data_IF_325602567892
#
_entry.id   IF_325602567892
#
_cell.length_a   1.000
_cell.length_b   1.000
_cell.length_c   1.000
_cell.angle_alpha   90.00
_cell.angle_beta   90.00
_cell.angle_gamma   90.00
#
_symmetry.space_group_name_H-M   'P 1'
#
loop_
_entity.id
_entity.type
_entity.pdbx_description
1 polymer ?
#
# COMPACT_ATOMS: atom_id res chain seq x y z
N UNK A 1 -12.62 2.74 10.67
CA UNK A 1 -12.25 2.65 9.16
C UNK A 1 -10.77 1.29 8.85
N UNK A 2 -11.57 0.70 7.95
CA UNK A 2 -10.49 -0.60 7.63
C UNK A 2 -9.39 -0.22 6.51
N UNK A 3 -7.74 -0.34 7.28
CA UNK A 3 -6.98 0.01 6.29
C UNK A 3 -7.06 -0.34 4.43
N UNK A 4 -6.17 0.25 3.75
CA UNK A 4 -6.24 -0.76 2.59
C UNK A 4 -5.00 -1.32 2.39
N UNK A 5 -5.24 -2.59 1.73
CA UNK A 5 -4.14 -3.61 1.51
C UNK A 5 -3.73 -4.53 0.32
N UNK A 6 -3.24 -3.81 -0.64
CA UNK A 6 -2.25 -4.47 -1.71
C UNK A 6 -1.46 -5.77 -1.79
N UNK A 7 -1.82 -6.83 -2.06
CA UNK A 7 -1.03 -8.42 -1.71
C UNK A 7 -0.78 -8.88 -2.75
N UNK A 8 0.35 -9.77 -2.92
CA UNK A 8 1.40 -10.35 -4.20
C UNK A 8 2.10 -11.63 -3.54
N UNK A 9 0.90 -12.73 -3.48
CA UNK A 9 1.52 -13.71 -2.65
C UNK A 9 2.20 -13.50 -1.02
N UNK A 10 3.84 -13.17 -0.96
CA UNK A 10 4.43 -13.09 0.45
C UNK A 10 4.22 -11.17 0.13
N UNK A 11 3.82 -10.09 -0.62
CA UNK A 11 4.31 -9.34 -0.26
C UNK A 11 3.14 -8.32 -0.24
N UNK A 12 3.41 -7.00 0.40
CA UNK A 12 2.06 -6.15 0.54
C UNK A 12 2.74 -5.06 0.21
N UNK A 13 1.68 -3.71 0.23
CA UNK A 13 1.52 -2.35 0.82
C UNK A 13 0.43 -2.02 1.41
N UNK A 14 0.61 -1.83 2.24
CA UNK A 14 -0.88 -1.13 3.25
C UNK A 14 -0.82 0.24 3.68
N UNK A 15 -2.01 0.69 3.63
CA UNK A 15 -2.78 2.01 3.83
C UNK A 15 -3.36 2.05 5.65
N UNK A 16 -2.26 3.09 5.95
CA UNK A 16 -3.82 3.50 7.33
C UNK A 16 -4.12 4.92 7.64
N UNK A 17 -4.83 5.21 7.84
CA UNK A 17 -5.35 6.68 7.83
C UNK A 17 -4.77 7.08 9.29
N UNK A 18 -4.20 7.94 9.59
CA UNK A 18 -3.60 8.40 10.92
C UNK A 18 -3.94 9.80 11.45
N UNK A 19 -3.54 10.20 12.46
CA UNK A 19 -3.71 11.30 13.03
C UNK A 19 -3.93 12.75 11.68
N UNK A 20 -2.54 12.86 11.33
CA UNK A 20 -1.55 13.83 10.61
C UNK A 20 -1.62 13.36 8.96
N UNK A 21 -2.21 12.42 8.64
CA UNK A 21 -2.27 12.14 6.92
C UNK A 21 -2.46 10.81 6.67
N UNK A 22 -1.69 9.95 6.35
CA UNK A 22 -1.86 8.46 5.46
C UNK A 22 -0.62 8.09 5.88
N UNK A 23 -0.49 6.57 6.51
CA UNK A 23 0.47 5.86 6.70
C UNK A 23 0.68 4.93 5.81
N UNK A 24 1.83 4.52 5.06
CA UNK A 24 2.18 3.79 3.42
C UNK A 24 3.39 2.82 4.11
N UNK A 25 3.10 1.90 4.38
CA UNK A 25 3.71 0.28 4.94
C UNK A 25 4.04 -0.50 3.89
N UNK A 26 5.12 -0.65 3.40
CA UNK A 26 5.45 -1.87 2.54
C UNK A 26 6.95 -3.34 2.51
N UNK A 27 6.59 -4.25 2.46
CA UNK A 27 7.17 -5.71 2.71
C UNK A 27 6.71 -6.79 2.13
N UNK A 28 7.10 -7.78 3.38
CA UNK A 28 7.25 -9.11 3.02
C UNK A 28 6.34 -9.93 4.41
N UNK A 29 5.54 -11.04 4.14
CA UNK A 29 4.99 -11.58 5.01
C UNK A 29 6.04 -12.46 5.17
N UNK A 30 5.85 -13.47 6.33
CA UNK A 30 7.10 -14.81 5.81
C UNK A 30 6.46 -15.80 7.23
N UNK A 31 6.20 -16.89 6.91
CA UNK A 31 5.65 -17.84 8.06
C UNK A 31 4.53 -18.02 7.76
N UNK A 32 3.46 -17.66 6.84
CA UNK A 32 2.49 -17.70 5.97
C UNK A 32 1.58 -16.70 6.43
N UNK A 33 1.95 -15.60 6.72
CA UNK A 33 1.65 -14.10 7.80
C UNK A 33 1.67 -13.76 9.33
N UNK A 34 2.32 -15.12 9.23
CA UNK A 34 2.55 -14.97 11.29
C UNK A 34 3.72 -13.71 11.32
N UNK A 35 4.58 -13.66 10.50
CA UNK A 35 5.60 -12.52 10.67
C UNK A 35 5.73 -11.61 9.42
N UNK A 36 6.07 -10.79 9.83
CA UNK A 36 6.27 -9.47 8.60
C UNK A 36 7.72 -8.73 9.01
N UNK A 37 8.46 -8.85 7.83
CA UNK A 37 9.15 -7.66 7.67
C UNK A 37 9.46 -6.72 6.91
N UNK A 38 9.41 -5.27 7.55
CA UNK A 38 9.14 -4.51 6.55
C UNK A 38 10.16 -3.51 5.87
N UNK A 39 10.20 -3.40 4.89
CA UNK A 39 10.85 -3.10 3.28
C UNK A 39 10.87 -1.69 3.31
N UNK A 40 9.71 -0.65 4.26
CA UNK A 40 9.89 0.22 4.27
C UNK A 40 8.63 0.89 4.79
N UNK A 41 8.75 2.18 5.00
CA UNK A 41 7.18 2.98 5.53
C UNK A 41 7.46 4.72 5.08
N UNK A 42 6.11 5.13 4.81
CA UNK A 42 6.39 6.70 4.78
C UNK A 42 4.94 7.44 4.90
N UNK A 43 5.07 8.66 5.68
CA UNK A 43 3.86 9.51 5.78
C UNK A 43 3.47 10.34 5.36
N UNK A 44 2.02 10.87 4.19
CA UNK A 44 1.77 11.27 3.37
C UNK A 44 0.46 12.06 3.87
N UNK A 45 0.53 13.89 3.75
CA UNK A 45 -0.44 14.30 3.87
C UNK A 45 -1.41 14.46 2.78
N UNK A 46 -1.72 14.03 1.27
CA UNK A 46 -2.24 14.36 0.55
C UNK A 46 -2.58 12.50 0.18
N UNK A 47 -3.94 12.26 -0.40
CA UNK A 47 -4.00 10.96 -1.61
C UNK A 47 -3.70 10.87 -2.56
N UNK A 48 -3.12 11.76 -3.27
CA UNK A 48 -2.44 11.91 -4.64
C UNK A 48 -0.85 11.13 -4.15
N UNK A 49 -0.28 11.42 -2.95
CA UNK A 49 1.00 11.43 -2.94
C UNK A 49 1.35 9.88 -2.22
N UNK A 50 -0.36 9.16 -1.71
CA UNK A 50 -0.71 8.25 -1.26
C UNK A 50 -0.06 6.85 -2.27
N UNK A 51 -1.07 7.41 -3.43
CA UNK A 51 -1.09 6.37 -4.62
C UNK A 51 -0.10 6.53 -5.53
N UNK A 52 0.65 7.43 -5.86
CA UNK A 52 1.86 7.22 -6.18
C UNK A 52 3.13 5.90 -5.29
N UNK A 53 3.06 6.45 -4.27
CA UNK A 53 4.08 5.62 -3.46
C UNK A 53 3.49 4.01 -3.15
N UNK A 54 1.95 3.74 -3.17
CA UNK A 54 1.14 2.57 -3.28
C UNK A 54 2.00 2.12 -5.06
N UNK A 55 2.00 2.49 -6.04
CA UNK A 55 2.35 1.93 -6.74
C UNK A 55 3.93 2.15 -7.16
N UNK A 56 4.87 2.91 -6.79
CA UNK A 56 6.44 2.67 -6.73
C UNK A 56 6.56 1.72 -5.94
N UNK A 57 6.02 1.56 -4.63
CA UNK A 57 5.98 0.17 -3.49
C UNK A 57 5.94 -0.94 -3.63
N UNK A 58 4.71 -1.21 -4.64
CA UNK A 58 4.44 -2.12 -5.01
C UNK A 58 5.49 -2.99 -6.15
N UNK A 59 6.17 -2.07 -7.15
CA UNK A 59 6.72 -2.34 -7.74
C UNK A 59 8.53 -2.57 -6.90
N UNK A 60 8.72 -1.55 -5.79
CA UNK A 60 9.97 -2.31 -5.32
C UNK A 60 9.85 -3.50 -5.06
N UNK A 61 8.56 -3.91 -4.47
CA UNK A 61 8.73 -5.34 -3.56
C UNK A 61 8.55 -6.71 -4.70
N UNK A 62 7.75 -6.12 -5.91
CA UNK A 62 7.80 -7.39 -6.87
C UNK A 62 8.75 -7.21 -7.93
N UNK A 63 9.50 -5.84 -8.39
CA UNK A 63 9.97 -6.05 -9.58
C UNK A 63 9.27 -5.69 -11.20
N UNK A 64 8.00 -5.70 -10.85
CA UNK A 64 6.56 -5.95 -12.01
C UNK A 64 6.23 -4.41 -12.16
N UNK A 65 5.99 -3.99 -13.56
CA UNK A 65 5.36 -2.65 -13.63
C UNK A 65 3.76 -2.90 -13.46
N UNK A 66 3.53 -4.10 -14.18
CA UNK A 66 2.08 -4.15 -13.96
C UNK A 66 1.36 -4.47 -12.91
N UNK A 67 1.94 -4.84 -11.57
CA UNK A 67 1.51 -4.64 -10.44
C UNK A 67 1.41 -3.82 -9.61
N UNK A 68 2.52 -2.74 -10.04
CA UNK A 68 2.59 -1.28 -9.51
C UNK A 68 0.80 -0.45 -10.12
N UNK A 69 0.73 -0.86 -11.32
CA UNK A 69 -0.50 0.07 -11.75
C UNK A 69 -1.48 -0.78 -11.55
N UNK A 70 -1.80 -2.04 -11.13
CA UNK A 70 -3.01 -2.88 -10.62
C UNK A 70 -3.16 -2.38 -9.08
N UNK A 71 -2.25 -1.95 -8.15
CA UNK A 71 -1.86 -1.36 -6.76
C UNK A 71 -2.34 -0.03 -6.60
N UNK A 72 -2.11 0.75 -7.78
CA UNK A 72 -2.62 2.01 -7.90
C UNK A 72 -4.05 2.63 -7.98
N UNK A 73 -4.44 1.67 -9.20
CA UNK A 73 -5.92 1.28 -9.37
C UNK A 73 -6.93 1.14 -8.32
N UNK A 74 -6.23 -0.02 -7.67
CA UNK A 74 -7.09 -0.36 -6.43
C UNK A 74 -7.22 0.60 -5.46
N UNK A 75 -6.22 1.61 -5.15
CA UNK A 75 -5.86 2.54 -3.98
C UNK A 75 -7.01 3.45 -4.18
N UNK A 76 -6.99 3.91 -5.37
CA UNK A 76 -7.67 4.81 -5.97
C UNK A 76 -9.42 4.57 -5.35
N UNK A 77 -9.82 3.27 -6.43
CA UNK A 77 -11.32 2.68 -5.77
C UNK A 77 -11.44 2.84 -4.36
N UNK A 78 -10.43 2.18 -3.60
CA UNK A 78 -10.60 2.66 -1.73
C UNK A 78 -10.87 3.46 -1.40
N UNK A 79 -10.13 4.90 -1.99
CA UNK A 79 -10.21 6.24 -1.74
C UNK A 79 -11.57 6.89 -2.30
N UNK A 80 -11.76 6.18 -3.00
CA UNK A 80 -13.53 6.93 -3.89
C UNK A 80 -14.52 6.17 -3.33
N UNK A 81 -14.37 5.12 -2.91
CA UNK A 81 -15.08 4.17 -1.65
C UNK A 81 -15.66 4.94 -0.71
N UNK A 82 -14.32 5.30 0.10
CA UNK A 82 -14.42 6.20 1.48
C UNK A 82 -15.22 7.97 1.28
N UNK A 83 -15.46 8.28 -0.09
CA UNK A 83 -15.72 9.83 -0.36
C UNK A 83 -17.67 9.51 -0.35
N UNK A 84 -18.01 8.21 -0.63
CA UNK A 84 -19.32 8.21 -0.96
C UNK A 84 -19.78 7.94 0.87
#
# INVERSE_FOLDING_TARGET
MEPFEWRDFSRFVRVSRVATGWLVLWGTYFDLGTRTELSGSRLYAARAGVVERVGAAASEVTGRAALAEEAMVRCRHWFADQAA
#
